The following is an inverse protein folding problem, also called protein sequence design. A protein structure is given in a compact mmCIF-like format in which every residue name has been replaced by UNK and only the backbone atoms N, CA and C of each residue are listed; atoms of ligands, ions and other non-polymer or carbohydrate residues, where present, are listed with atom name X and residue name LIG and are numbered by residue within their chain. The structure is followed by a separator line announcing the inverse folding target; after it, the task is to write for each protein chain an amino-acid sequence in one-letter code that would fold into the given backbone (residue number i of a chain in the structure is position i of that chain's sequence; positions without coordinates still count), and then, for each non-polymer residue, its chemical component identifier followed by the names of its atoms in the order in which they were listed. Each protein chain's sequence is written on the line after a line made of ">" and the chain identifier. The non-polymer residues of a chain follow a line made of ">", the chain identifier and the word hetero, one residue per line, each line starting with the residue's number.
data_IF_512666984750
#
_entry.id   IF_512666984750
#
_cell.length_a   1.000
_cell.length_b   1.000
_cell.length_c   1.000
_cell.angle_alpha   90.00
_cell.angle_beta   90.00
_cell.angle_gamma   90.00
#
_symmetry.space_group_name_H-M   'P 1'
#
loop_
_entity.id
_entity.type
_entity.pdbx_description
1 polymer ?
#
# COMPACT_ATOMS: atom_id res chain seq x y z
N UNK A 1 -6.13 -21.84 5.15
CA UNK A 1 -5.56 -20.91 6.26
C UNK A 1 -5.92 -19.43 5.58
N UNK A 2 -6.30 -18.20 6.11
CA UNK A 2 -6.78 -17.08 5.69
C UNK A 2 -5.14 -16.58 4.70
N UNK A 3 -5.76 -15.63 4.20
CA UNK A 3 -4.48 -15.02 3.72
C UNK A 3 -4.17 -13.87 4.36
N UNK A 4 -2.90 -13.87 4.32
CA UNK A 4 -2.58 -12.25 5.47
C UNK A 4 -3.12 -10.98 4.93
N UNK A 5 -4.01 -9.86 5.44
CA UNK A 5 -4.06 -8.50 5.17
C UNK A 5 -3.16 -7.85 4.65
N UNK A 6 -3.26 -7.32 3.30
CA UNK A 6 -2.22 -6.12 3.71
C UNK A 6 -2.86 -4.27 3.21
N UNK A 7 -2.56 -3.55 4.05
CA UNK A 7 -3.49 -2.20 3.58
C UNK A 7 -2.23 -1.38 2.35
N UNK A 8 -3.31 -1.18 1.26
CA UNK A 8 -2.52 -0.55 0.03
C UNK A 8 -2.89 0.91 -0.05
N UNK A 9 -1.80 1.67 0.33
CA UNK A 9 -2.03 3.40 0.06
C UNK A 9 -2.56 3.25 -1.27
N UNK A 10 -3.40 3.24 -1.82
CA UNK A 10 -3.65 3.73 -3.28
C UNK A 10 -3.52 4.99 -3.51
N UNK A 11 -3.38 6.29 -2.68
CA UNK A 11 -3.17 7.82 -3.63
C UNK A 11 -1.62 7.88 -3.43
N UNK A 12 -0.78 7.39 -2.95
CA UNK A 12 0.56 6.98 -2.80
C UNK A 12 1.11 6.03 -4.41
N UNK A 13 0.18 5.03 -4.40
CA UNK A 13 0.38 3.95 -5.30
C UNK A 13 0.07 4.72 -7.07
N UNK A 14 -0.90 5.25 -6.59
CA UNK A 14 -1.35 6.12 -8.37
C UNK A 14 -0.56 7.15 -8.64
N UNK A 15 0.05 7.93 -7.36
CA UNK A 15 1.04 9.22 -7.75
C UNK A 15 2.87 8.30 -7.86
N UNK A 16 2.76 7.40 -7.29
CA UNK A 16 4.45 6.34 -7.57
C UNK A 16 5.09 6.65 -9.62
N UNK A 17 4.36 7.08 -10.47
CA UNK A 17 4.69 7.13 -11.71
C UNK A 17 5.08 8.29 -11.75
N UNK A 18 6.24 9.15 -13.19
CA UNK A 18 6.57 10.23 -13.01
C UNK A 18 4.80 10.53 -14.10
N UNK A 19 4.86 11.92 -13.59
CA UNK A 19 3.36 12.87 -14.68
C UNK A 19 2.96 13.60 -13.47
N UNK A 20 1.76 14.49 -14.25
CA UNK A 20 1.10 15.30 -13.80
C UNK A 20 -0.67 14.53 -12.67
N UNK A 21 -0.60 13.63 -13.83
CA UNK A 21 -1.94 12.88 -13.17
C UNK A 21 -1.82 11.54 -12.36
N UNK A 22 -2.57 11.38 -11.35
CA UNK A 22 -2.75 9.75 -10.67
C UNK A 22 -2.72 9.13 -11.14
N UNK A 23 -2.28 7.76 -11.61
CA UNK A 23 -2.69 6.77 -12.58
C UNK A 23 -3.20 5.18 -11.88
N UNK A 24 -4.60 5.30 -12.19
CA UNK A 24 -5.45 4.17 -11.73
C UNK A 24 -4.71 2.40 -12.38
N UNK A 25 -3.85 2.78 -13.15
CA UNK A 25 -3.23 1.42 -13.59
C UNK A 25 -2.20 0.66 -12.73
N UNK A 26 -1.86 1.81 -12.03
CA UNK A 26 -0.68 1.88 -10.43
C UNK A 26 -1.73 1.03 -9.39
N UNK A 27 -2.75 1.27 -8.79
CA UNK A 27 -3.57 0.97 -8.10
C UNK A 27 -3.79 -0.08 -8.48
N UNK A 28 -3.91 -0.60 -9.61
CA UNK A 28 -4.39 -2.32 -10.12
C UNK A 28 -3.22 -2.92 -10.07
N UNK A 29 -1.95 -2.70 -10.76
CA UNK A 29 -0.77 -3.19 -10.44
C UNK A 29 -0.27 -3.99 -9.34
N UNK A 30 -0.26 -2.91 -8.39
CA UNK A 30 0.05 -2.86 -6.82
C UNK A 30 -1.30 -4.08 -6.63
N UNK A 31 -2.01 -3.93 -6.28
CA UNK A 31 -3.03 -5.02 -6.02
C UNK A 31 -3.11 -6.45 -6.70
N UNK A 32 -3.25 -6.37 -8.08
CA UNK A 32 -2.27 -7.83 -8.28
C UNK A 32 -1.28 -8.35 -7.66
N UNK A 33 -0.36 -7.39 -7.87
CA UNK A 33 1.14 -8.12 -7.42
C UNK A 33 1.22 -8.39 -5.82
N UNK A 34 0.22 -8.02 -4.92
CA UNK A 34 0.37 -8.23 -3.72
C UNK A 34 -0.93 -9.65 -3.34
N UNK A 35 -2.20 -9.61 -4.01
CA UNK A 35 -2.76 -11.14 -4.12
C UNK A 35 -1.58 -12.12 -4.96
N UNK A 36 -0.86 -11.88 -5.88
CA UNK A 36 0.32 -13.16 -6.11
C UNK A 36 1.12 -13.18 -5.08
N UNK A 37 1.60 -12.27 -4.65
CA UNK A 37 2.75 -12.54 -3.35
C UNK A 37 2.12 -13.00 -2.06
N UNK A 38 0.17 -13.42 -1.89
CA UNK A 38 -0.23 -14.41 -0.92
C UNK A 38 -0.79 -13.47 -0.51
N UNK A 39 -1.36 -12.47 -0.21
CA UNK A 39 -1.83 -11.49 0.39
C UNK A 39 -3.43 -10.91 -0.14
N UNK A 40 -4.32 -10.68 1.19
CA UNK A 40 -5.68 -9.78 0.67
C UNK A 40 -5.43 -8.08 0.85
N UNK A 41 -5.08 -7.82 -0.45
CA UNK A 41 -5.11 -6.48 -0.46
C UNK A 41 -6.51 -5.81 0.25
N UNK A 42 -6.52 -4.94 0.92
CA UNK A 42 -7.16 -3.58 0.57
C UNK A 42 -6.60 -2.30 0.35
N UNK A 43 -7.30 -2.13 -0.73
CA UNK A 43 -6.88 -0.64 -0.79
C UNK A 43 -7.94 0.59 -0.59
N UNK A 44 -7.12 1.76 0.07
CA UNK A 44 -7.24 2.91 0.76
C UNK A 44 -6.94 4.16 -0.14
N UNK A 45 -7.61 5.23 -0.14
CA UNK A 45 -7.75 6.12 -0.77
C UNK A 45 -8.24 7.57 -0.21
N UNK A 46 -7.03 8.75 -0.43
CA UNK A 46 -7.68 9.88 -0.09
C UNK A 46 -8.83 10.36 -0.74
N UNK A 47 -10.22 10.95 -0.08
CA UNK A 47 -11.02 11.61 -1.03
C UNK A 47 -10.74 12.88 -2.58
N UNK A 48 -9.70 13.10 -2.32
CA UNK A 48 -9.74 14.20 -3.25
C UNK A 48 -8.78 13.08 -4.45
N UNK A 49 -8.14 12.19 -4.38
CA UNK A 49 -7.74 11.26 -5.44
C UNK A 49 -8.82 11.45 -6.97
N UNK A 50 -10.06 11.77 -6.73
CA UNK A 50 -11.08 11.38 -7.70
C UNK A 50 -10.65 12.60 -8.45
N UNK A 51 -9.99 13.78 -8.28
CA UNK A 51 -10.10 15.05 -8.97
C UNK A 51 -8.54 14.65 -9.54
N UNK A 52 -7.70 14.12 -9.34
CA UNK A 52 -6.13 13.92 -9.51
C UNK A 52 -5.96 12.42 -10.99
N UNK A 53 -7.34 11.68 -10.72
CA UNK A 53 -6.64 10.25 -11.03
C UNK A 53 -6.99 10.85 -12.80
N UNK A 54 -6.46 9.95 -13.77
CA UNK A 54 -5.81 10.07 -15.13
C UNK A 54 -7.54 9.28 -15.50
N UNK A 55 -8.12 8.10 -15.10
CA UNK A 55 -9.50 7.67 -15.63
C UNK A 55 -10.59 7.70 -13.98
N UNK A 56 -11.37 8.65 -13.96
CA UNK A 56 -12.42 9.16 -13.40
C UNK A 56 -13.22 8.11 -13.20
N UNK A 57 -13.50 7.86 -14.77
CA UNK A 57 -14.83 6.86 -14.33
C UNK A 57 -14.68 4.98 -14.29
N UNK A 58 -13.11 4.72 -14.37
CA UNK A 58 -12.47 3.63 -13.79
C UNK A 58 -12.47 3.93 -12.22
N UNK A 59 -11.99 4.82 -11.58
CA UNK A 59 -12.05 4.75 -10.82
C UNK A 59 -13.52 4.65 -9.55
N UNK A 60 -14.37 5.68 -10.17
CA UNK A 60 -15.45 5.42 -9.71
C UNK A 60 -16.14 3.84 -9.31
N UNK A 61 -15.80 3.24 -10.43
CA UNK A 61 -16.54 2.19 -10.83
C UNK A 61 -15.62 1.09 -9.78
N UNK A 62 -14.45 1.24 -9.51
CA UNK A 62 -13.80 0.44 -8.09
C UNK A 62 -13.87 0.69 -6.97
N UNK A 63 -14.42 1.98 -6.93
CA UNK A 63 -15.17 2.47 -5.46
C UNK A 63 -16.32 1.79 -4.97
N UNK A 64 -17.55 2.01 -6.10
CA UNK A 64 -18.77 1.34 -6.30
C UNK A 64 -18.70 -0.09 -5.66
N UNK A 65 -17.99 -0.76 -6.33
CA UNK A 65 -17.86 -2.16 -6.20
C UNK A 65 -16.61 -2.31 -5.20
N UNK A 66 -16.52 -1.72 -4.11
CA UNK A 66 -15.42 -1.84 -3.00
C UNK A 66 -14.11 -2.35 -3.07
N UNK A 67 -13.61 -2.47 -4.30
CA UNK A 67 -12.02 -2.78 -4.38
C UNK A 67 -11.23 -1.73 -4.56
N UNK A 68 -11.46 -0.04 -3.98
CA UNK A 68 -10.93 0.66 -3.60
C UNK A 68 -12.19 1.42 -2.69
N UNK A 69 -11.17 1.60 -1.30
CA UNK A 69 -12.14 2.14 -0.16
C UNK A 69 -11.68 3.68 -0.45
N UNK A 70 -12.44 4.58 -0.44
CA UNK A 70 -12.44 5.81 -0.04
C UNK A 70 -12.17 6.07 1.80
N UNK A 71 -11.44 6.74 1.73
CA UNK A 71 -11.60 7.17 3.16
C UNK A 71 -12.30 8.69 3.68
N UNK A 72 -13.32 8.69 4.54
CA UNK A 72 -14.18 9.79 4.97
C UNK A 72 -13.26 10.93 4.78
N UNK A 73 -14.09 11.86 4.23
CA UNK A 73 -14.01 13.41 3.69
C UNK A 73 -13.44 13.88 5.19
N UNK A 74 -12.54 14.62 5.06
CA UNK A 74 -12.23 15.34 6.65
C UNK A 74 -11.23 14.50 7.28
N UNK A 75 -11.56 13.00 6.95
CA UNK A 75 -10.37 12.40 7.57
C UNK A 75 -9.10 12.19 6.92
N UNK A 76 -8.07 12.20 7.62
CA UNK A 76 -6.39 12.31 7.76
C UNK A 76 -6.62 10.90 7.25
N UNK A 77 -6.39 10.05 5.61
CA UNK A 77 -6.24 9.61 5.14
C UNK A 77 -4.85 8.67 5.76
N UNK A 78 -3.66 8.74 6.00
CA UNK A 78 -2.68 8.57 6.47
C UNK A 78 -2.77 8.44 8.03
N UNK A 79 -3.52 8.86 8.79
CA UNK A 79 -4.14 8.02 10.67
C UNK A 79 -4.92 6.74 10.07
N UNK A 80 -6.10 7.17 9.27
CA UNK A 80 -6.90 5.94 8.71
C UNK A 80 -5.80 4.86 8.39
N UNK A 81 -5.27 4.71 7.47
CA UNK A 81 -4.63 3.35 7.06
C UNK A 81 -3.30 3.35 8.16
N UNK A 82 -3.23 4.21 9.13
CA UNK A 82 -1.70 3.79 9.71
C UNK A 82 -2.29 2.95 11.04
N UNK A 83 -3.69 3.67 11.47
CA UNK A 83 -5.06 2.80 12.92
C UNK A 83 -4.85 1.70 12.39
N UNK A 84 -5.76 1.41 11.07
CA UNK A 84 -6.11 0.12 10.52
C UNK A 84 -5.20 -1.01 10.78
N UNK A 85 -4.35 -1.06 9.99
CA UNK A 85 -2.76 -1.33 10.08
C UNK A 85 -2.66 -1.81 11.18
N UNK A 86 -2.59 -1.47 12.20
CA UNK A 86 -2.34 -1.25 13.70
C UNK A 86 -3.08 -2.32 14.20
N UNK A 87 -4.52 -2.19 13.73
CA UNK A 87 -5.95 -2.99 14.41
C UNK A 87 -5.24 -4.43 13.66
N UNK A 88 -5.26 -4.64 12.79
CA UNK A 88 -5.21 -5.74 11.50
C UNK A 88 -3.89 -6.46 12.19
N UNK A 89 -2.71 -5.91 12.49
CA UNK A 89 -1.88 -6.40 12.19
C UNK A 89 -1.39 -6.51 11.08
N UNK A 90 -1.89 -5.62 10.17
CA UNK A 90 -1.44 -5.61 8.80
C UNK A 90 -0.26 -4.71 8.44
N UNK A 91 0.49 -5.62 7.27
CA UNK A 91 1.91 -4.66 6.40
C UNK A 91 0.94 -3.45 5.13
N UNK A 92 1.43 -2.32 5.11
CA UNK A 92 0.98 -1.19 4.22
C UNK A 92 2.17 -1.20 3.41
N UNK A 93 1.61 -1.04 2.38
CA UNK A 93 2.48 -0.85 0.93
C UNK A 93 1.98 0.54 0.75
N UNK A 94 3.20 1.24 0.80
CA UNK A 94 3.32 2.93 0.51
C UNK A 94 5.06 2.90 0.81
N UNK A 95 4.81 4.25 -0.52
CA UNK A 95 6.93 4.67 -0.53
C UNK A 95 6.81 5.60 0.52
N UNK A 96 5.32 6.34 0.97
CA UNK A 96 5.25 7.28 2.15
C UNK A 96 6.46 7.07 3.76
N UNK A 97 7.07 7.49 4.40
CA UNK A 97 7.70 6.81 5.85
C UNK A 97 6.71 7.62 6.64
N UNK A 98 5.62 8.59 6.19
CA UNK A 98 4.58 9.09 7.26
C UNK A 98 5.14 9.51 8.52
N UNK A 99 6.42 10.51 8.09
CA UNK A 99 7.63 11.06 9.34
C UNK A 99 7.08 11.85 10.44
N UNK A 100 5.32 12.48 9.98
CA UNK A 100 4.88 13.43 10.62
C UNK A 100 3.41 12.65 11.23
N UNK A 101 4.10 11.54 11.33
CA UNK A 101 3.05 10.29 12.18
C UNK A 101 3.69 9.52 13.01
N UNK A 102 4.88 9.44 13.21
CA UNK A 102 5.67 8.37 13.74
C UNK A 102 5.67 8.71 15.03
N UNK A 103 5.67 10.18 15.93
CA UNK A 103 5.28 10.13 17.53
C UNK A 103 4.12 9.26 18.03
N UNK A 104 2.88 9.03 17.02
CA UNK A 104 1.90 8.01 17.25
C UNK A 104 1.76 6.55 16.25
N UNK A 105 2.68 6.57 15.54
CA UNK A 105 2.82 5.40 15.55
C UNK A 105 3.99 4.62 15.10
N UNK A 106 4.90 4.39 16.14
CA UNK A 106 5.94 4.43 16.23
C UNK A 106 6.50 3.51 15.55
N UNK A 107 5.66 2.32 14.86
CA UNK A 107 6.16 1.07 14.41
C UNK A 107 5.78 1.27 12.79
N UNK A 108 5.62 2.18 12.17
CA UNK A 108 5.07 2.21 10.80
C UNK A 108 6.22 1.40 9.94
N UNK A 109 7.35 1.96 10.50
CA UNK A 109 8.72 1.79 9.86
C UNK A 109 8.73 0.46 9.70
N UNK A 110 8.02 -0.72 10.01
CA UNK A 110 8.39 -2.27 10.41
C UNK A 110 7.28 -2.77 9.73
N UNK A 111 6.09 -1.94 9.43
CA UNK A 111 4.97 -2.44 8.78
C UNK A 111 5.06 -2.21 7.00
N UNK A 112 5.78 -1.37 6.61
CA UNK A 112 6.04 -0.60 5.17
C UNK A 112 6.81 -1.73 4.55
N UNK A 113 5.75 -2.31 3.28
CA UNK A 113 6.31 -2.62 2.13
C UNK A 113 6.00 -1.72 0.52
N UNK A 114 7.87 -1.10 0.59
CA UNK A 114 8.26 -0.64 -0.30
C UNK A 114 8.00 -0.71 -1.86
N UNK A 115 8.18 -0.34 -2.75
CA UNK A 115 7.70 -0.61 -3.86
C UNK A 115 8.05 0.33 -5.13
N UNK A 116 8.54 -0.05 -6.23
CA UNK A 116 8.92 0.43 -7.52
C UNK A 116 8.24 -0.12 -8.82
N UNK A 117 7.83 0.80 -9.52
CA UNK A 117 7.29 0.73 -11.07
C UNK A 117 7.93 0.97 -11.96
N UNK A 118 8.39 -0.34 -12.72
CA UNK A 118 9.72 -0.72 -14.03
C UNK A 118 8.52 -1.16 -15.58
N UNK A 119 8.84 -0.11 -16.20
CA UNK A 119 7.69 -1.08 -17.12
C UNK A 119 6.50 -0.98 -17.24
N UNK A 120 6.02 -1.19 -16.26
CA UNK A 120 4.61 -1.20 -15.55
C UNK A 120 4.56 -2.63 -14.41
N UNK A 121 5.97 -2.71 -14.25
CA UNK A 121 6.05 -4.17 -13.59
C UNK A 121 6.34 -3.90 -11.92
N UNK A 122 6.05 -4.12 -10.97
CA UNK A 122 5.62 -3.58 -9.37
C UNK A 122 6.88 -4.80 -9.26
N UNK A 123 8.08 -4.03 -8.49
CA UNK A 123 9.08 -4.85 -7.69
C UNK A 123 8.62 -4.15 -6.71
N UNK A 124 8.78 -5.34 -5.31
CA UNK A 124 8.68 -4.91 -4.24
C UNK A 124 10.19 -4.74 -3.61
N UNK A 125 10.11 -3.91 -2.69
CA UNK A 125 11.98 -3.79 -1.83
C UNK A 125 11.59 -4.99 -0.67
N UNK A 126 12.25 -5.71 -1.23
CA UNK A 126 12.85 -7.33 -0.45
C UNK A 126 13.95 -6.24 0.40
N UNK A 127 13.51 -5.99 1.31
CA UNK A 127 14.50 -5.82 2.71
C UNK A 127 15.14 -7.22 2.97
N UNK A 128 16.41 -6.90 2.45
CA UNK A 128 17.47 -8.19 3.28
C UNK A 128 17.36 -8.34 4.52
N UNK A 129 16.45 -9.38 4.62
CA UNK A 129 16.29 -9.54 6.21
C UNK A 129 17.77 -9.78 6.71
N UNK A 130 18.19 -9.63 7.52
CA UNK A 130 19.60 -10.53 8.33
C UNK A 130 19.33 -11.71 8.08
N UNK A 131 19.93 -12.29 7.37
CA UNK A 131 20.38 -13.67 7.19
C UNK A 131 20.11 -14.28 8.50
N UNK A 132 19.31 -15.26 8.98
CA UNK A 132 19.48 -15.43 10.64
C UNK A 132 20.97 -16.34 10.51
N UNK A 133 21.26 -16.26 11.49
CA UNK A 133 22.83 -17.12 11.30
C UNK A 133 22.56 -18.06 11.24
N UNK A 134 22.55 -19.11 10.34
CA UNK A 134 23.05 -20.73 10.33
C UNK A 134 24.10 -21.21 11.62
N UNK A 135 24.13 -20.98 12.61
CA UNK A 135 24.14 -21.52 13.69
C UNK A 135 24.12 -22.98 13.33
N UNK A 136 25.09 -23.76 12.34
CA UNK A 136 25.45 -25.34 12.15
C UNK A 136 26.89 -25.49 12.91
N UNK A 137 27.43 -25.43 13.81
CA UNK A 137 27.02 -27.06 14.71
C UNK A 137 27.38 -28.02 14.04
N UNK A 138 28.57 -28.22 14.34
CA UNK A 138 29.15 -29.74 14.49
C UNK A 138 30.13 -30.51 13.32
N UNK A 139 31.50 -30.03 13.12
CA UNK A 139 32.16 -31.44 13.23
C UNK A 139 33.41 -31.11 13.38
#
# INVERSE_FOLDING_TARGET
>A
MSKPIVLVDGSNVAHSTEGEKAQLANILAVREKMTEEGFEPVVVVDAALRHQIDDRAGYEQLVDNGVVRQAPAGTDADYFILSFARELDARIVSNDRFRDRLAAFPDVADRLIRFMIVEKEVVLERRAGKRNGNTRGRR
#
